data_IF_664007660854
#
_entry.id   IF_664007660854
#
_cell.length_a   1.000
_cell.length_b   1.000
_cell.length_c   1.000
_cell.angle_alpha   90.00
_cell.angle_beta   90.00
_cell.angle_gamma   90.00
#
_symmetry.space_group_name_H-M   'P 1'
#
loop_
_entity.id
_entity.type
_entity.pdbx_description
1 polymer ?
#
# COMPACT_ATOMS: atom_id res chain seq x y z
N UNK A 1 -13.81 -19.92 2.82
CA UNK A 1 -12.60 -19.58 2.81
C UNK A 1 -12.87 -18.20 1.77
N UNK A 2 -12.68 -17.06 2.35
CA UNK A 2 -12.56 -15.97 1.41
C UNK A 2 -11.61 -15.73 0.58
N UNK A 3 -11.91 -15.26 -1.10
CA UNK A 3 -10.48 -15.45 -1.50
C UNK A 3 -10.91 -13.94 -2.34
N UNK A 4 -8.85 -13.38 -1.98
CA UNK A 4 -9.17 -11.76 -2.96
C UNK A 4 -8.48 -11.87 -3.68
N UNK A 5 -8.63 -11.69 -4.53
CA UNK A 5 -8.12 -11.66 -6.23
C UNK A 5 -8.19 -10.18 -7.26
N UNK A 6 -6.79 -9.63 -7.02
CA UNK A 6 -6.89 -8.35 -7.55
C UNK A 6 -5.36 -7.62 -8.13
N UNK A 7 -5.68 -6.47 -8.37
CA UNK A 7 -4.34 -5.99 -9.30
C UNK A 7 -3.31 -5.21 -8.79
N UNK A 8 -2.02 -4.71 -9.16
CA UNK A 8 -0.87 -3.79 -8.52
C UNK A 8 -1.45 -2.67 -8.84
N UNK A 9 -2.40 -1.91 -8.51
CA UNK A 9 -3.32 -0.83 -9.17
C UNK A 9 -4.39 -0.95 -10.31
N UNK A 10 -4.55 0.16 -10.74
CA UNK A 10 -6.34 0.30 -11.30
C UNK A 10 -5.68 0.75 -12.44
N UNK A 11 -4.41 1.11 -13.18
CA UNK A 11 -4.20 1.67 -14.18
C UNK A 11 -3.93 0.87 -15.40
N UNK A 12 -4.94 0.29 -16.08
CA UNK A 12 -4.44 -1.09 -16.90
C UNK A 12 -4.97 -0.50 -18.46
N UNK A 13 -4.89 -0.71 -19.80
CA UNK A 13 -5.19 -0.74 -21.16
C UNK A 13 -7.00 -1.17 -20.87
N UNK A 14 -7.28 -2.45 -19.93
CA UNK A 14 -8.22 -3.25 -20.01
C UNK A 14 -9.46 -2.16 -18.93
N UNK A 15 -8.64 -1.36 -18.50
CA UNK A 15 -9.63 -0.44 -17.28
C UNK A 15 -9.76 0.66 -18.17
N UNK A 16 -11.08 0.89 -19.19
CA UNK A 16 -11.27 2.08 -20.18
C UNK A 16 -11.57 3.19 -19.51
N UNK A 17 -12.24 3.15 -18.34
CA UNK A 17 -12.70 4.54 -17.44
C UNK A 17 -11.06 5.04 -17.25
N UNK A 18 -10.07 4.11 -16.67
CA UNK A 18 -8.60 4.87 -16.35
C UNK A 18 -8.66 5.23 -15.08
N UNK A 19 -9.89 5.30 -14.00
CA UNK A 19 -9.95 5.39 -12.50
C UNK A 19 -10.37 3.96 -11.50
N UNK A 20 -10.44 4.29 -10.50
CA UNK A 20 -10.62 3.33 -9.74
C UNK A 20 -12.25 3.23 -9.74
N UNK A 21 -13.29 3.95 -9.71
CA UNK A 21 -14.61 3.66 -9.88
C UNK A 21 -15.29 2.63 -11.33
N UNK A 22 -14.29 2.84 -12.23
CA UNK A 22 -14.71 1.64 -13.45
C UNK A 22 -13.87 0.71 -13.12
N UNK A 23 -12.89 0.40 -12.25
CA UNK A 23 -12.19 -0.82 -11.62
C UNK A 23 -13.03 -1.10 -10.87
N UNK A 24 -13.71 -0.45 -9.46
CA UNK A 24 -14.47 -1.26 -8.28
C UNK A 24 -16.02 -1.83 -9.39
N UNK A 25 -16.33 -1.33 -10.30
CA UNK A 25 -17.45 -1.25 -11.07
C UNK A 25 -17.25 -2.78 -12.05
N UNK A 26 -16.54 -2.78 -12.98
CA UNK A 26 -16.51 -3.15 -14.06
C UNK A 26 -15.33 -4.20 -13.94
N UNK A 27 -14.38 -4.22 -13.09
CA UNK A 27 -13.08 -5.49 -12.85
C UNK A 27 -13.56 -6.93 -12.51
N UNK A 28 -15.12 -6.75 -11.96
CA UNK A 28 -15.00 -8.29 -11.13
C UNK A 28 -14.18 -8.72 -10.27
N UNK A 29 -13.10 -7.32 -9.69
CA UNK A 29 -12.01 -8.07 -8.47
C UNK A 29 -12.15 -7.34 -7.57
N UNK A 30 -12.09 -7.76 -6.30
CA UNK A 30 -12.57 -7.51 -4.72
C UNK A 30 -11.75 -7.08 -3.95
N UNK A 31 -10.38 -7.14 -4.68
CA UNK A 31 -9.02 -5.81 -3.44
C UNK A 31 -8.16 -5.65 -4.66
N UNK A 32 -7.39 -4.55 -4.09
CA UNK A 32 -6.35 -3.59 -5.20
C UNK A 32 -5.20 -3.26 -4.22
N UNK A 33 -3.74 -3.42 -4.73
CA UNK A 33 -2.92 -3.25 -4.33
C UNK A 33 -2.50 -1.30 -4.67
N UNK A 34 -2.35 -0.36 -3.46
CA UNK A 34 -2.35 0.78 -3.77
C UNK A 34 -0.50 0.70 -4.07
N UNK A 35 -0.45 1.28 -5.08
CA UNK A 35 1.32 1.49 -5.60
C UNK A 35 1.93 2.97 -5.28
N UNK A 36 1.04 3.35 -5.69
CA UNK A 36 0.84 5.34 -5.88
C UNK A 36 1.77 5.62 -4.20
N UNK A 37 1.51 5.12 -3.43
CA UNK A 37 2.06 5.79 -2.06
C UNK A 37 3.28 4.83 -1.59
N UNK A 38 3.99 4.10 -2.71
CA UNK A 38 5.32 3.57 -2.73
C UNK A 38 6.19 5.19 -2.92
N UNK A 39 5.74 5.87 -4.13
CA UNK A 39 6.60 6.92 -4.95
C UNK A 39 6.33 8.12 -4.39
N UNK A 40 5.04 8.08 -3.46
CA UNK A 40 4.58 9.69 -3.11
C UNK A 40 4.05 9.46 -1.62
N UNK A 41 4.18 10.09 -0.85
CA UNK A 41 3.18 10.29 0.12
C UNK A 41 1.47 10.56 -0.17
N UNK A 42 0.51 10.31 -0.21
CA UNK A 42 -0.53 10.39 -0.67
C UNK A 42 -0.88 11.77 -0.09
N UNK A 43 -1.96 12.70 -0.68
CA UNK A 43 -2.60 13.78 0.23
C UNK A 43 -3.52 12.76 0.98
N UNK A 44 -4.09 13.33 1.93
CA UNK A 44 -5.20 13.04 2.89
C UNK A 44 -6.79 12.91 2.38
N UNK A 45 -7.17 14.18 0.99
CA UNK A 45 -8.20 14.22 0.61
C UNK A 45 -7.79 12.81 -0.86
N UNK A 46 -7.02 12.41 -1.21
CA UNK A 46 -6.54 11.48 -1.92
C UNK A 46 -6.81 9.94 -0.91
N UNK A 47 -6.49 10.09 -0.16
CA UNK A 47 -6.90 8.44 1.11
C UNK A 47 -8.29 8.83 1.31
N UNK A 48 -8.99 9.79 1.39
CA UNK A 48 -10.65 10.04 1.65
C UNK A 48 -11.37 9.54 0.43
N UNK A 49 -11.08 9.83 -0.87
CA UNK A 49 -11.21 10.04 -1.69
C UNK A 49 -11.39 8.12 -2.15
N UNK A 50 -9.92 7.57 -2.06
CA UNK A 50 -10.07 6.21 -1.99
C UNK A 50 -10.62 5.03 -1.23
N UNK A 51 -10.93 5.33 0.06
CA UNK A 51 -11.83 4.76 0.56
C UNK A 51 -13.31 5.02 0.50
N UNK A 52 -13.88 6.16 -0.12
CA UNK A 52 -15.14 6.60 -0.42
C UNK A 52 -15.64 5.59 -1.41
N UNK A 53 -14.71 5.75 -2.57
CA UNK A 53 -14.46 4.83 -3.69
C UNK A 53 -14.31 3.53 -4.50
N UNK A 54 -13.38 3.08 -3.30
CA UNK A 54 -13.17 1.41 -3.15
C UNK A 54 -13.53 1.02 -2.01
N UNK A 55 -14.91 1.38 -1.54
CA UNK A 55 -15.34 0.73 -0.47
C UNK A 55 -15.99 -0.58 -0.10
N UNK A 56 -16.04 -0.98 -1.58
CA UNK A 56 -16.07 -2.73 -1.63
C UNK A 56 -14.72 -3.63 -1.92
N UNK A 57 -14.11 -2.76 -1.72
CA UNK A 57 -12.49 -3.72 -1.89
C UNK A 57 -12.00 -3.61 -0.95
N UNK A 58 -11.25 -4.86 -0.44
CA UNK A 58 -10.06 -4.79 0.39
C UNK A 58 -8.72 -4.22 -0.36
N UNK A 59 -8.21 -3.70 0.76
CA UNK A 59 -6.59 -2.87 0.13
C UNK A 59 -5.28 -3.16 0.75
N UNK A 60 -4.27 -3.63 -0.31
CA UNK A 60 -2.86 -4.00 0.58
C UNK A 60 -2.47 -2.34 -0.02
N UNK A 61 -1.83 -2.28 0.71
CA UNK A 61 -1.53 -0.53 1.04
C UNK A 61 0.66 -0.49 0.69
N UNK A 62 0.88 -0.36 -0.02
CA UNK A 62 2.41 -0.47 -0.53
C UNK A 62 3.60 0.80 0.33
N UNK A 63 4.22 0.06 1.26
CA UNK A 63 5.11 1.18 2.24
C UNK A 63 5.45 1.85 0.96
N UNK A 64 5.77 3.33 1.39
CA UNK A 64 6.31 4.25 0.87
C UNK A 64 8.44 3.88 0.89
N UNK A 65 8.49 4.54 0.14
CA UNK A 65 10.03 3.71 -0.24
C UNK A 65 10.98 4.47 0.40
N UNK A 66 10.97 5.30 0.85
CA UNK A 66 11.85 6.10 1.99
C UNK A 66 11.84 4.96 3.39
N UNK A 67 10.87 4.14 3.93
CA UNK A 67 11.04 2.95 4.63
C UNK A 67 11.60 2.22 4.13
N UNK A 68 11.57 1.95 3.22
CA UNK A 68 11.48 0.22 2.93
C UNK A 68 13.26 -0.34 2.28
N UNK A 69 13.82 1.10 1.18
CA UNK A 69 14.36 1.32 -0.20
C UNK A 69 15.37 2.53 0.18
N UNK A 70 15.16 3.23 0.51
CA UNK A 70 16.36 4.38 1.15
C UNK A 70 16.80 4.28 2.43
N UNK A 71 15.69 3.93 3.87
CA UNK A 71 16.04 3.79 4.84
C UNK A 71 16.78 2.47 5.41
N UNK A 72 15.81 1.75 4.55
CA UNK A 72 16.08 -0.02 4.82
C UNK A 72 15.06 -0.20 6.34
N UNK A 73 14.08 0.34 6.73
CA UNK A 73 14.02 0.23 8.46
C UNK A 73 14.92 1.31 9.42
N UNK A 74 16.14 1.18 9.06
CA UNK A 74 16.71 2.25 9.94
C UNK A 74 16.41 3.43 10.37
N UNK A 75 16.12 3.71 11.63
CA UNK A 75 15.49 5.30 11.91
C UNK A 75 14.50 5.62 11.32
N UNK A 76 13.24 4.75 11.16
CA UNK A 76 12.20 4.93 9.55
C UNK A 76 10.83 5.36 10.58
N UNK A 77 10.86 4.76 11.89
CA UNK A 77 9.89 4.32 12.51
C UNK A 77 8.71 5.30 12.74
N UNK A 78 9.26 6.79 12.87
CA UNK A 78 8.52 7.73 12.88
C UNK A 78 8.02 8.38 11.63
N UNK A 79 8.73 7.99 10.52
CA UNK A 79 7.72 7.96 9.32
C UNK A 79 6.53 7.27 8.75
N UNK A 80 7.10 5.67 9.33
CA UNK A 80 6.11 4.50 9.15
C UNK A 80 5.05 5.61 10.14
N UNK A 81 4.97 5.30 11.36
CA UNK A 81 3.50 6.21 12.45
C UNK A 81 3.12 7.45 11.25
N UNK A 82 3.57 8.52 10.44
CA UNK A 82 2.80 9.36 10.03
C UNK A 82 2.00 8.91 8.86
N UNK A 83 3.09 7.68 8.18
CA UNK A 83 2.29 7.23 6.87
C UNK A 83 1.24 6.17 7.35
N UNK A 84 1.19 5.36 8.54
CA UNK A 84 0.82 5.00 8.65
C UNK A 84 -1.17 5.49 9.42
N UNK A 85 -0.95 6.45 9.91
CA UNK A 85 -2.01 7.35 10.37
C UNK A 85 -2.51 8.21 8.87
N UNK A 86 -1.87 8.88 8.27
CA UNK A 86 -2.61 9.41 6.77
C UNK A 86 -3.38 8.19 6.21
N UNK A 87 -3.23 6.77 6.40
CA UNK A 87 -4.19 6.15 6.13
C UNK A 87 -5.62 5.91 6.96
N UNK A 88 -5.25 6.30 8.03
CA UNK A 88 -6.51 6.15 8.86
C UNK A 88 -7.55 6.63 8.53
N UNK A 89 -7.98 7.17 7.22
CA UNK A 89 -9.18 7.24 7.02
C UNK A 89 -10.18 5.85 6.07
N UNK A 90 -9.06 4.92 5.55
CA UNK A 90 -9.58 3.74 5.07
C UNK A 90 -9.93 2.47 6.16
N UNK A 91 -9.26 2.74 7.12
CA UNK A 91 -9.91 2.00 8.38
C UNK A 91 -9.62 0.29 8.08
N UNK A 92 -9.98 -0.12 8.30
CA UNK A 92 -11.07 -1.72 7.80
C UNK A 92 -11.33 -2.30 6.06
N UNK A 93 -10.54 -1.02 5.42
CA UNK A 93 -10.62 -1.45 4.29
C UNK A 93 -8.87 -2.37 3.86
N UNK A 94 -8.10 -1.87 4.84
CA UNK A 94 -6.85 -2.40 4.40
C UNK A 94 -6.88 -3.38 5.13
N UNK A 95 -6.12 -4.22 4.35
CA UNK A 95 -5.63 -5.93 5.03
C UNK A 95 -4.27 -5.94 5.74
N UNK A 96 -3.82 -5.29 4.51
CA UNK A 96 -2.28 -5.67 4.87
C UNK A 96 -1.84 -4.32 4.62
N UNK A 97 -0.32 -3.88 5.26
CA UNK A 97 0.57 -2.81 4.77
C UNK A 97 2.14 -3.87 4.17
N UNK A 98 2.39 -3.51 3.17
CA UNK A 98 3.23 -4.35 2.09
C UNK A 98 4.65 -3.62 1.90
N UNK A 99 5.70 -4.23 3.01
CA UNK A 99 6.68 -4.12 3.28
C UNK A 99 7.96 -4.82 1.95
N UNK A 100 7.83 -4.14 0.86
CA UNK A 100 8.69 -4.71 -0.26
C UNK A 100 9.92 -4.06 -0.11
N UNK A 101 11.06 -4.86 0.29
CA UNK A 101 12.41 -4.62 0.50
C UNK A 101 13.23 -4.41 -0.69
N UNK A 102 14.19 -3.47 -1.58
CA UNK A 102 14.96 -3.69 -2.53
C UNK A 102 15.50 -5.19 -2.40
N UNK A 103 16.31 -5.42 -4.03
CA UNK A 103 17.08 -6.88 -3.74
C UNK A 103 18.27 -6.58 -3.52
N UNK A 104 18.69 -5.69 -2.98
CA UNK A 104 20.69 -5.45 -2.06
C UNK A 104 19.98 -5.69 -0.44
N UNK A 105 18.71 -5.68 0.07
CA UNK A 105 18.26 -5.60 1.12
C UNK A 105 18.38 -7.14 1.35
N UNK A 106 19.45 -7.84 1.70
CA UNK A 106 19.78 -9.44 1.76
C UNK A 106 20.01 -9.86 3.37
N UNK A 107 19.99 -11.35 3.30
CA UNK A 107 19.96 -11.70 4.87
C UNK A 107 21.14 -11.43 5.55
N UNK A 108 21.48 -10.40 6.06
CA UNK A 108 22.39 -10.33 6.86
C UNK A 108 22.49 -10.25 8.48
N UNK A 109 22.84 -10.35 9.80
CA UNK A 109 22.44 -9.89 11.18
C UNK A 109 22.23 -8.54 11.43
N UNK A 110 22.55 -7.74 11.17
CA UNK A 110 21.97 -6.26 10.52
C UNK A 110 20.53 -6.19 9.60
N UNK A 111 20.33 -6.81 9.17
CA UNK A 111 19.40 -6.22 8.28
C UNK A 111 17.79 -7.42 9.26
N UNK A 112 18.41 -8.45 9.58
CA UNK A 112 17.20 -9.19 10.85
C UNK A 112 17.35 -8.07 11.84
N UNK A 113 18.10 -7.86 12.34
CA UNK A 113 18.08 -6.72 13.94
C UNK A 113 17.05 -5.79 12.90
N UNK A 114 17.53 -5.03 12.09
CA UNK A 114 16.45 -4.23 11.51
C UNK A 114 15.00 -4.60 11.55
N UNK A 115 14.65 -5.50 10.73
CA UNK A 115 13.27 -6.08 11.01
C UNK A 115 12.96 -6.29 11.91
N UNK A 116 13.59 -6.89 13.35
CA UNK A 116 13.27 -6.88 14.74
C UNK A 116 12.53 -6.06 15.38
N UNK A 117 13.61 -5.16 15.06
CA UNK A 117 13.44 -3.32 15.92
C UNK A 117 12.49 -2.87 15.49
N UNK A 118 12.30 -2.92 14.26
CA UNK A 118 11.08 -2.37 13.22
C UNK A 118 9.57 -2.73 13.71
N UNK A 119 9.33 -4.21 14.02
CA UNK A 119 8.20 -4.84 13.97
C UNK A 119 8.20 -4.74 15.59
#
# INVERSE_FOLDING_TARGET
>A
MEIYVGTSGWLYDWNIGGNLEWYVKFSSLNTVELNASFYRFPFRNQVRSWARKGSKLKWAIKVHRSITHYRKLKNAYDIWVKFYNLFSPMGELIDFYLFQMPPSFTKTTENIRRIKEFA
#
